data_IF_695666695121
#
_entry.id   IF_695666695121
#
_cell.length_a   1.000
_cell.length_b   1.000
_cell.length_c   1.000
_cell.angle_alpha   90.00
_cell.angle_beta   90.00
_cell.angle_gamma   90.00
#
_symmetry.space_group_name_H-M   'P 1'
#
loop_
_entity.id
_entity.type
_entity.pdbx_description
1 polymer ?
#
# COMPACT_ATOMS: atom_id res chain seq x y z
N UNK A 1 -33.22 46.87 -29.34
CA UNK A 1 -32.02 45.77 -28.72
C UNK A 1 -30.86 45.87 -27.79
N UNK A 2 -30.48 47.15 -27.89
CA UNK A 2 -29.76 47.55 -26.09
C UNK A 2 -30.48 47.07 -24.98
N UNK A 3 -31.43 48.24 -25.04
CA UNK A 3 -33.00 47.98 -23.56
C UNK A 3 -33.22 46.37 -23.37
N UNK A 4 -33.25 45.45 -24.55
CA UNK A 4 -33.50 44.34 -23.64
C UNK A 4 -32.18 43.35 -23.24
N UNK A 5 -31.09 43.43 -23.94
CA UNK A 5 -29.85 43.48 -23.24
C UNK A 5 -29.67 43.61 -21.96
N UNK A 6 -29.96 44.84 -21.86
CA UNK A 6 -29.98 45.33 -20.18
C UNK A 6 -30.77 45.30 -19.08
N UNK A 7 -32.00 44.73 -19.61
CA UNK A 7 -32.83 43.94 -18.67
C UNK A 7 -32.36 42.36 -18.44
N UNK A 8 -32.09 41.51 -19.64
CA UNK A 8 -31.66 40.35 -19.10
C UNK A 8 -30.54 40.70 -18.60
N UNK A 9 -29.63 41.56 -17.90
CA UNK A 9 -28.33 41.64 -17.16
C UNK A 9 -29.15 41.54 -15.97
N UNK A 10 -29.76 42.29 -15.58
CA UNK A 10 -30.19 42.84 -14.39
C UNK A 10 -31.20 41.97 -13.94
N UNK A 11 -32.10 40.64 -14.49
CA UNK A 11 -32.54 39.92 -14.07
C UNK A 11 -31.46 38.58 -13.64
N UNK A 12 -30.53 38.13 -14.44
CA UNK A 12 -29.34 37.49 -14.08
C UNK A 12 -28.71 37.85 -12.92
N UNK A 13 -28.46 39.21 -12.43
CA UNK A 13 -27.80 39.57 -10.97
C UNK A 13 -28.74 39.48 -9.65
N UNK A 14 -29.93 39.78 -9.75
CA UNK A 14 -31.34 39.38 -8.96
C UNK A 14 -31.04 37.64 -7.96
N UNK A 15 -30.75 36.87 -9.28
CA UNK A 15 -31.23 35.72 -8.77
C UNK A 15 -29.63 34.45 -8.54
N UNK A 16 -29.14 35.23 -7.07
CA UNK A 16 -27.53 34.38 -7.11
C UNK A 16 -27.59 33.13 -6.27
N UNK A 17 -27.04 31.81 -7.09
CA UNK A 17 -27.11 30.59 -6.96
C UNK A 17 -26.40 30.67 -5.50
N UNK A 18 -26.88 29.24 -4.61
CA UNK A 18 -26.33 29.39 -3.43
C UNK A 18 -25.30 28.13 -3.46
N UNK A 19 -24.33 28.89 -3.41
CA UNK A 19 -22.69 27.89 -3.43
C UNK A 19 -22.82 26.78 -2.29
N UNK A 20 -22.70 25.81 -2.27
CA UNK A 20 -22.66 24.82 -1.18
C UNK A 20 -20.96 24.69 -0.85
N UNK A 21 -20.56 25.43 0.15
CA UNK A 21 -19.34 25.13 0.62
C UNK A 21 -19.18 23.96 1.43
N UNK A 22 -18.55 22.62 1.16
CA UNK A 22 -18.51 21.86 1.82
C UNK A 22 -17.24 21.93 3.03
N UNK A 23 -18.47 21.17 4.15
CA UNK A 23 -17.57 21.49 5.57
C UNK A 23 -16.60 20.86 5.97
N UNK A 24 -15.53 21.81 6.22
CA UNK A 24 -14.25 21.31 7.02
C UNK A 24 -14.52 19.71 7.62
N UNK A 25 -14.01 18.69 7.54
CA UNK A 25 -13.79 17.55 8.42
C UNK A 25 -12.76 18.31 9.41
N UNK A 26 -13.48 17.76 10.58
CA UNK A 26 -12.39 17.88 11.86
C UNK A 26 -11.53 16.86 11.43
N UNK A 27 -9.73 17.44 11.80
CA UNK A 27 -8.51 17.37 11.33
C UNK A 27 -8.50 16.08 12.89
N UNK A 28 -8.33 14.78 12.52
CA UNK A 28 -8.21 13.90 13.05
C UNK A 28 -6.82 14.09 13.93
N UNK A 29 -7.18 13.87 15.75
CA UNK A 29 -6.11 14.52 16.44
C UNK A 29 -5.01 12.49 16.52
N UNK A 30 -4.00 12.72 16.01
CA UNK A 30 -3.10 11.99 15.68
C UNK A 30 -3.14 11.70 17.43
N UNK A 31 -2.87 9.99 17.56
CA UNK A 31 -3.37 9.43 18.67
C UNK A 31 -1.86 9.18 19.16
N UNK A 32 -0.88 9.44 20.10
CA UNK A 32 0.37 9.84 20.36
C UNK A 32 0.42 7.89 20.38
N UNK A 33 1.65 7.44 19.25
CA UNK A 33 1.96 6.10 19.36
C UNK A 33 2.36 5.77 20.50
N UNK A 34 2.02 5.17 21.20
CA UNK A 34 2.03 3.92 22.08
C UNK A 34 2.73 2.62 21.49
N UNK A 35 4.19 2.64 21.58
CA UNK A 35 4.57 1.63 21.59
C UNK A 35 4.91 0.78 20.27
N UNK A 36 5.00 1.41 19.10
CA UNK A 36 4.97 0.95 17.54
C UNK A 36 5.08 -0.24 17.43
N UNK A 37 3.88 -1.29 16.90
CA UNK A 37 3.86 -2.30 16.75
C UNK A 37 4.57 -3.03 15.24
N UNK A 38 5.10 -3.72 15.32
CA UNK A 38 5.89 -4.71 13.85
C UNK A 38 5.52 -4.03 12.70
N UNK A 39 6.44 -3.13 12.08
CA UNK A 39 5.72 -2.63 10.41
C UNK A 39 6.30 -3.32 9.46
N UNK A 40 5.45 -3.42 8.26
CA UNK A 40 5.64 -3.69 6.43
C UNK A 40 5.97 -3.02 5.98
N UNK A 41 6.97 -2.52 5.37
CA UNK A 41 6.96 -1.31 4.26
C UNK A 41 7.00 -2.07 3.12
N UNK A 42 6.13 -1.76 2.09
CA UNK A 42 6.27 -2.30 0.46
C UNK A 42 6.92 -1.50 -0.32
N UNK A 43 7.55 -1.39 -1.49
CA UNK A 43 8.42 -0.75 -2.18
C UNK A 43 8.59 -1.48 -3.71
N UNK A 44 7.63 -1.29 -4.83
CA UNK A 44 8.06 -1.98 -6.26
C UNK A 44 9.65 -1.21 -6.59
N UNK A 45 10.56 -2.31 -7.00
CA UNK A 45 11.89 -1.65 -7.27
C UNK A 45 11.94 -0.78 -8.80
N UNK A 46 12.74 -0.03 -8.86
CA UNK A 46 12.50 0.71 -9.84
C UNK A 46 12.55 0.20 -11.29
N UNK A 47 12.69 -1.21 -11.76
CA UNK A 47 12.85 -2.05 -12.80
C UNK A 47 11.56 -3.10 -13.00
N UNK A 48 11.23 -2.47 -11.93
CA UNK A 48 9.58 -3.59 -11.27
C UNK A 48 9.85 -5.27 -11.72
N UNK A 49 10.99 -5.75 -11.35
CA UNK A 49 11.41 -6.67 -11.35
C UNK A 49 11.19 -7.91 -9.73
N UNK A 50 10.86 -6.70 -9.50
CA UNK A 50 11.31 -7.39 -7.69
C UNK A 50 10.22 -6.53 -6.67
N UNK A 51 9.80 -6.50 -5.56
CA UNK A 51 8.88 -6.39 -4.24
C UNK A 51 9.92 -5.96 -3.06
N UNK A 52 10.38 -5.08 -2.64
CA UNK A 52 11.39 -4.59 -1.73
C UNK A 52 10.51 -4.88 -0.16
N UNK A 53 10.77 -5.32 0.38
CA UNK A 53 10.10 -6.26 1.65
C UNK A 53 11.02 -5.43 2.79
N UNK A 54 10.24 -4.24 3.62
CA UNK A 54 10.63 -3.90 4.60
C UNK A 54 10.38 -3.92 6.01
N UNK A 55 10.94 -4.64 7.02
CA UNK A 55 10.67 -5.43 8.19
C UNK A 55 10.88 -4.80 9.28
N UNK A 56 10.37 -4.06 10.34
CA UNK A 56 10.58 -2.85 11.40
C UNK A 56 10.27 -3.40 12.61
N UNK A 57 10.32 -2.44 13.38
CA UNK A 57 9.78 -2.65 15.07
C UNK A 57 9.69 -4.25 15.23
N UNK A 58 10.78 -5.32 14.95
CA UNK A 58 10.33 -6.25 15.18
C UNK A 58 10.63 -7.01 16.76
N UNK A 59 10.96 -5.98 17.50
CA UNK A 59 11.40 -6.71 18.69
C UNK A 59 10.19 -7.07 19.72
N UNK A 60 8.48 -6.99 19.11
CA UNK A 60 7.69 -7.28 19.92
C UNK A 60 6.91 -8.36 18.85
N UNK A 61 7.60 -9.23 17.79
CA UNK A 61 6.97 -10.21 17.10
C UNK A 61 7.78 -11.33 17.57
N UNK A 62 7.06 -12.08 17.69
CA UNK A 62 7.49 -13.53 18.29
C UNK A 62 7.98 -14.89 16.60
N UNK A 63 7.13 -14.37 15.54
CA UNK A 63 7.04 -14.87 14.43
C UNK A 63 6.57 -13.94 13.45
N UNK A 64 7.39 -14.41 12.04
CA UNK A 64 6.84 -13.38 11.26
C UNK A 64 7.03 -14.33 9.85
N UNK A 65 5.72 -14.18 8.86
CA UNK A 65 5.69 -14.51 7.88
C UNK A 65 5.15 -13.87 6.95
N UNK A 66 5.54 -14.26 5.59
CA UNK A 66 4.94 -14.08 4.27
C UNK A 66 4.46 -14.62 3.07
N UNK A 67 4.07 -14.18 2.53
CA UNK A 67 3.31 -14.44 1.02
C UNK A 67 3.14 -13.61 0.08
N UNK A 68 3.79 -13.53 -0.99
CA UNK A 68 3.38 -12.38 -2.26
C UNK A 68 3.20 -13.36 -3.43
N UNK A 69 1.74 -13.42 -3.99
CA UNK A 69 0.96 -13.78 -5.00
C UNK A 69 0.97 -12.46 -5.93
N UNK A 70 0.88 -13.03 -7.35
CA UNK A 70 0.70 -12.16 -8.39
C UNK A 70 0.87 -13.30 -9.72
N UNK A 71 0.16 -12.75 -10.94
CA UNK A 71 0.08 -13.47 -12.09
C UNK A 71 1.40 -12.95 -13.03
N UNK A 72 1.55 -13.80 -13.73
CA UNK A 72 2.44 -13.67 -15.02
C UNK A 72 1.75 -14.18 -15.93
N UNK A 73 1.25 -13.89 -16.89
CA UNK A 73 0.37 -13.65 -17.74
C UNK A 73 -0.99 -14.51 -17.32
N UNK A 74 -1.22 -15.78 -17.47
CA UNK A 74 -2.21 -16.69 -16.68
C UNK A 74 -1.96 -17.82 -16.15
N UNK A 75 -0.77 -17.66 -15.85
CA UNK A 75 0.03 -18.45 -14.33
C UNK A 75 0.04 -18.02 -13.08
N UNK A 76 -0.51 -18.49 -12.09
CA UNK A 76 -0.03 -17.94 -10.91
C UNK A 76 1.33 -18.21 -10.47
N UNK A 77 1.60 -16.98 -9.73
CA UNK A 77 2.64 -17.27 -8.74
C UNK A 77 3.04 -17.27 -7.66
N UNK A 78 4.07 -17.28 -6.66
CA UNK A 78 4.04 -16.70 -5.58
C UNK A 78 5.53 -16.68 -5.24
N UNK A 79 6.03 -16.01 -3.67
CA UNK A 79 7.20 -16.21 -3.21
C UNK A 79 6.31 -16.35 -1.67
N UNK A 80 7.27 -17.29 -0.99
CA UNK A 80 6.53 -17.67 0.60
C UNK A 80 7.65 -17.35 1.09
N UNK A 81 7.82 -17.01 2.77
CA UNK A 81 9.11 -16.72 2.98
C UNK A 81 8.62 -16.80 4.80
N UNK A 82 9.74 -16.79 5.34
CA UNK A 82 9.79 -15.92 7.12
C UNK A 82 11.11 -15.35 7.19
N UNK A 83 10.64 -14.75 8.43
CA UNK A 83 11.92 -14.17 9.12
C UNK A 83 11.67 -14.12 10.70
N UNK A 84 13.08 -14.67 11.65
CA UNK A 84 13.13 -14.65 12.78
C UNK A 84 13.42 -13.38 13.78
N UNK A 85 12.31 -12.91 14.42
CA UNK A 85 12.42 -11.49 14.56
C UNK A 85 13.76 -11.33 15.33
N UNK A 86 14.33 -12.09 16.03
CA UNK A 86 15.39 -12.16 16.65
C UNK A 86 16.56 -11.54 15.64
N UNK A 87 16.66 -11.84 14.67
CA UNK A 87 17.45 -11.08 14.28
C UNK A 87 17.55 -9.80 13.12
N UNK A 88 16.00 -8.62 14.01
CA UNK A 88 16.36 -7.32 14.35
C UNK A 88 15.39 -7.29 12.75
N UNK A 89 15.42 -6.06 12.57
CA UNK A 89 14.97 -5.42 11.52
C UNK A 89 15.80 -5.95 10.15
N UNK A 90 15.12 -5.81 9.20
CA UNK A 90 15.57 -6.25 7.93
C UNK A 90 15.30 -5.88 6.71
N UNK A 91 15.76 -5.78 5.40
CA UNK A 91 15.23 -6.07 4.05
C UNK A 91 15.45 -7.11 3.21
N UNK A 92 14.50 -7.30 2.60
CA UNK A 92 14.36 -8.36 1.86
C UNK A 92 14.02 -8.21 0.00
N UNK A 93 14.43 -8.58 -0.81
CA UNK A 93 13.86 -8.49 -2.05
C UNK A 93 13.38 -10.05 -2.36
N UNK A 94 11.95 -9.83 -2.83
CA UNK A 94 11.19 -10.24 -3.46
C UNK A 94 10.60 -10.78 -4.73
N UNK A 95 11.90 -11.50 -5.45
CA UNK A 95 12.15 -11.15 -6.88
C UNK A 95 10.87 -11.81 -7.68
N UNK A 96 9.98 -11.17 -8.61
CA UNK A 96 9.21 -11.74 -9.70
C UNK A 96 10.00 -12.53 -10.83
N UNK A 97 10.83 -13.94 -10.37
CA UNK A 97 10.61 -14.64 -11.19
C UNK A 97 11.64 -16.03 -10.40
N UNK A 98 12.55 -16.31 -10.91
CA UNK A 98 13.04 -18.05 -10.70
C UNK A 98 14.88 -17.41 -10.96
N UNK A 99 15.27 -18.13 -9.70
CA UNK A 99 17.18 -17.97 -9.44
C UNK A 99 17.57 -18.99 -9.63
N UNK A 100 18.88 -19.47 -9.96
CA UNK A 100 19.34 -20.33 -10.34
C UNK A 100 21.16 -19.71 -10.37
N UNK A 101 21.82 -19.99 -9.44
CA UNK A 101 22.92 -19.44 -9.13
C UNK A 101 22.85 -17.49 -8.93
N UNK A 102 23.59 -17.49 -10.45
CA UNK A 102 23.85 -15.71 -10.52
C UNK A 102 22.60 -15.43 -11.71
N UNK A 103 21.94 -16.22 -11.83
CA UNK A 103 20.96 -16.17 -13.35
C UNK A 103 19.67 -16.04 -12.67
N UNK A 104 19.21 -14.92 -12.92
CA UNK A 104 17.38 -15.18 -12.61
C UNK A 104 16.92 -14.47 -14.10
N UNK A 105 15.89 -15.54 -14.49
CA UNK A 105 14.90 -15.21 -15.32
C UNK A 105 13.43 -14.81 -14.30
N UNK A 106 12.86 -13.10 -15.06
CA UNK A 106 12.10 -13.01 -14.80
C UNK A 106 10.60 -12.82 -14.93
N UNK A 107 9.68 -12.88 -14.90
CA UNK A 107 8.51 -13.34 -15.07
C UNK A 107 7.92 -11.79 -16.04
N UNK A 108 7.16 -12.16 -16.76
CA UNK A 108 6.77 -11.03 -17.78
C UNK A 108 4.88 -10.92 -17.44
N UNK A 109 4.68 -9.29 -17.71
CA UNK A 109 2.94 -9.52 -17.76
C UNK A 109 2.29 -9.50 -16.55
N UNK A 110 3.32 -8.91 -15.49
CA UNK A 110 2.63 -8.69 -13.77
C UNK A 110 1.13 -8.31 -13.86
N UNK A 111 0.36 -9.09 -13.04
CA UNK A 111 -0.95 -8.63 -12.66
C UNK A 111 -1.19 -9.24 -11.27
N UNK A 112 -2.17 -8.24 -11.04
CA UNK A 112 -2.95 -9.08 -9.21
C UNK A 112 -2.19 -9.16 -8.27
N UNK A 113 -1.02 -8.45 -7.82
CA UNK A 113 -0.28 -8.58 -6.52
C UNK A 113 -0.74 -7.94 -5.59
N UNK A 114 -0.75 -9.38 -4.81
CA UNK A 114 -1.01 -8.93 -3.44
C UNK A 114 -0.10 -9.86 -2.52
N UNK A 115 0.29 -8.92 -1.56
CA UNK A 115 1.17 -9.15 -0.48
C UNK A 115 0.55 -9.26 0.86
N UNK A 116 0.50 -10.39 1.57
CA UNK A 116 0.23 -10.81 2.99
C UNK A 116 1.51 -10.82 4.30
N UNK A 117 1.24 -10.32 5.03
CA UNK A 117 2.20 -10.74 6.18
C UNK A 117 2.05 -11.14 7.47
N UNK A 118 2.10 -12.39 8.33
CA UNK A 118 1.04 -12.50 9.11
C UNK A 118 2.49 -12.65 10.64
N UNK A 119 2.24 -12.09 11.13
CA UNK A 119 3.15 -11.36 12.49
C UNK A 119 2.39 -11.81 13.74
N UNK A 120 3.27 -12.72 14.59
CA UNK A 120 2.51 -13.16 15.83
C UNK A 120 3.35 -12.73 16.86
N UNK A 121 2.75 -11.86 17.87
CA UNK A 121 2.93 -10.89 18.69
C UNK A 121 3.50 -11.86 20.09
N UNK A 122 4.53 -11.42 20.97
CA UNK A 122 5.26 -12.19 21.95
C UNK A 122 3.86 -12.23 22.98
N UNK A 123 2.81 -11.02 22.98
CA UNK A 123 1.66 -11.13 23.97
C UNK A 123 0.71 -12.52 23.32
N UNK A 124 0.71 -12.67 22.38
CA UNK A 124 0.19 -13.89 21.86
C UNK A 124 -0.95 -13.76 20.90
N UNK A 125 -1.03 -12.53 20.69
CA UNK A 125 -1.84 -11.59 19.29
C UNK A 125 -1.26 -11.75 18.42
N UNK A 126 -1.68 -11.75 17.15
CA UNK A 126 -1.28 -12.52 15.83
C UNK A 126 -1.78 -11.12 14.60
N UNK A 127 -1.45 -10.15 14.05
CA UNK A 127 -1.49 -9.41 13.24
C UNK A 127 -1.33 -9.47 11.39
N UNK A 128 -2.30 -9.71 11.12
CA UNK A 128 -2.40 -9.79 9.61
C UNK A 128 -2.06 -8.70 9.06
N UNK A 129 -1.08 -8.67 8.28
CA UNK A 129 -1.25 -7.03 7.16
C UNK A 129 -1.58 -7.69 5.69
N UNK A 130 -2.37 -7.32 5.14
CA UNK A 130 -2.88 -7.49 3.47
C UNK A 130 -2.84 -5.96 2.88
N UNK A 131 -1.99 -6.08 1.51
CA UNK A 131 -1.59 -5.17 0.85
C UNK A 131 -1.86 -5.64 -0.63
N UNK A 132 -3.07 -5.12 -1.53
CA UNK A 132 -2.72 -5.27 -2.81
C UNK A 132 -2.06 -4.29 -3.86
N UNK A 133 -1.09 -4.58 -4.38
CA UNK A 133 -0.13 -3.67 -5.09
C UNK A 133 -0.38 -3.32 -6.10
N UNK A 134 -0.35 -2.04 -6.57
CA UNK A 134 -0.45 -1.29 -7.85
C UNK A 134 0.81 -2.03 -8.61
N UNK A 135 1.05 -2.10 -10.14
CA UNK A 135 2.11 -2.30 -10.96
C UNK A 135 1.75 -0.97 -12.05
#
# INVERSE_FOLDING_TARGET
MILMIILLLVIFLLFPSPVEARKKLPARKAVAANASLPGTGLKLRGDRQALLLTLTNLGKAKSLSYLLTYQAGEVGQGVDGSHDPALGNTQKELVFGTCSGNVCTYHQNLSEMIFRATIGLNDGRTLTRKYQIKI
#
